data_IF_598895488184
#
_entry.id   IF_598895488184
#
_cell.length_a   1.000
_cell.length_b   1.000
_cell.length_c   1.000
_cell.angle_alpha   90.00
_cell.angle_beta   90.00
_cell.angle_gamma   90.00
#
_symmetry.space_group_name_H-M   'P 1'
#
loop_
_entity.id
_entity.type
_entity.pdbx_description
1 polymer ?
#
# COMPACT_ATOMS: atom_id res chain seq x y z
N UNK A 1 5.97 34.79 64.35
CA UNK A 1 5.99 33.73 63.14
C UNK A 1 5.03 33.50 62.35
N UNK A 2 5.46 34.17 61.29
CA UNK A 2 4.29 34.22 60.15
C UNK A 2 4.82 32.68 59.17
N UNK A 3 3.78 31.79 59.10
CA UNK A 3 3.50 30.26 58.06
C UNK A 3 3.50 31.48 56.63
N UNK A 4 3.88 30.69 56.03
CA UNK A 4 3.79 30.77 54.32
C UNK A 4 3.32 29.79 53.68
N UNK A 5 2.35 29.99 53.44
CA UNK A 5 1.69 28.63 52.87
C UNK A 5 2.22 28.92 51.35
N UNK A 6 3.03 27.78 50.68
CA UNK A 6 3.52 27.83 49.54
C UNK A 6 2.10 26.53 48.51
N UNK A 7 2.05 27.49 47.51
CA UNK A 7 1.07 26.44 46.54
C UNK A 7 1.51 25.50 45.99
N UNK A 8 0.83 24.84 46.15
CA UNK A 8 1.28 23.59 44.79
C UNK A 8 0.77 23.40 43.54
N UNK A 9 1.55 24.14 42.47
CA UNK A 9 1.05 23.96 41.29
C UNK A 9 1.19 22.91 40.79
N UNK A 10 -0.46 22.56 40.30
CA UNK A 10 -0.38 20.97 39.41
C UNK A 10 0.01 21.32 38.29
N UNK A 11 1.11 20.48 37.92
CA UNK A 11 1.81 21.08 36.22
C UNK A 11 0.30 19.68 35.64
N UNK A 12 -0.26 20.37 34.89
CA UNK A 12 -1.17 19.60 34.24
C UNK A 12 0.01 19.59 32.90
N UNK A 13 0.54 18.03 32.72
CA UNK A 13 1.52 17.00 32.10
C UNK A 13 0.47 17.18 30.66
N UNK A 14 0.44 18.18 29.65
CA UNK A 14 0.29 18.27 28.57
C UNK A 14 0.72 16.93 27.67
N UNK A 15 0.76 15.65 27.69
CA UNK A 15 1.02 15.09 26.80
C UNK A 15 1.05 15.58 25.01
N UNK A 16 2.22 15.39 24.41
CA UNK A 16 1.92 15.78 23.07
C UNK A 16 1.50 14.73 22.07
N UNK A 17 0.16 15.18 22.04
CA UNK A 17 -0.60 14.74 20.93
C UNK A 17 0.40 14.35 19.49
N UNK A 18 0.48 13.15 19.46
CA UNK A 18 1.21 13.15 17.89
C UNK A 18 0.58 13.64 16.90
N UNK A 19 1.90 14.44 16.40
CA UNK A 19 0.35 15.41 15.29
C UNK A 19 0.91 14.92 13.73
N UNK A 20 0.19 13.89 14.18
CA UNK A 20 0.21 12.86 12.18
C UNK A 20 -0.17 13.95 11.17
N UNK A 21 0.47 14.09 10.47
CA UNK A 21 0.05 15.06 9.17
C UNK A 21 -0.88 14.63 8.40
N UNK A 22 -1.19 13.38 8.74
CA UNK A 22 -2.37 12.80 7.78
C UNK A 22 -3.30 12.64 8.67
N UNK A 23 -4.79 13.57 8.57
CA UNK A 23 -5.80 13.31 9.04
C UNK A 23 -6.38 11.84 8.95
N UNK A 24 -5.99 11.11 9.77
CA UNK A 24 -6.77 9.61 9.56
C UNK A 24 -8.49 9.62 9.49
N UNK A 25 -8.74 9.49 7.95
CA UNK A 25 -10.40 10.10 7.89
C UNK A 25 -11.63 9.37 8.58
N UNK A 26 -10.95 7.84 9.24
CA UNK A 26 -11.70 7.06 10.30
C UNK A 26 -11.71 7.14 11.64
N UNK A 27 -12.64 7.57 12.25
CA UNK A 27 -12.80 7.13 14.19
C UNK A 27 -12.07 5.66 14.15
N UNK A 28 -11.46 5.58 15.37
CA UNK A 28 -11.12 3.85 15.81
C UNK A 28 -12.91 2.92 15.58
N UNK A 29 -13.82 3.74 16.12
CA UNK A 29 -14.56 3.04 16.28
C UNK A 29 -15.31 2.14 14.52
N UNK A 30 -15.08 3.44 13.78
CA UNK A 30 -14.98 3.16 11.90
C UNK A 30 -14.31 2.22 11.82
N UNK A 31 -13.02 2.15 12.16
CA UNK A 31 -11.73 0.96 11.53
C UNK A 31 -12.31 -0.21 11.81
N UNK A 32 -12.43 -0.20 13.40
CA UNK A 32 -13.38 -1.24 14.10
C UNK A 32 -14.57 -2.02 13.16
N UNK A 33 -15.63 -1.12 12.56
CA UNK A 33 -16.59 -1.46 12.16
C UNK A 33 -16.04 -2.57 10.87
N UNK A 34 -15.59 -1.48 9.81
CA UNK A 34 -14.94 -2.07 8.70
C UNK A 34 -14.14 -3.15 8.37
N UNK A 35 -13.21 -3.40 9.74
CA UNK A 35 -12.36 -4.60 10.00
C UNK A 35 -13.32 -5.54 10.50
N UNK A 36 -14.80 -5.54 10.20
CA UNK A 36 -15.51 -6.37 10.92
C UNK A 36 -17.22 -6.86 9.69
N UNK A 37 -16.68 -6.09 8.65
CA UNK A 37 -17.41 -6.33 7.60
C UNK A 37 -17.54 -7.68 6.84
N UNK A 38 -18.82 -8.02 6.91
CA UNK A 38 -19.41 -9.93 6.46
C UNK A 38 -20.17 -9.61 5.42
N UNK A 39 -21.16 -9.24 5.51
CA UNK A 39 -22.17 -8.68 4.98
C UNK A 39 -22.41 -7.45 4.13
N UNK A 40 -22.32 -7.54 2.86
CA UNK A 40 -22.37 -6.42 1.82
C UNK A 40 -23.75 -6.20 1.14
N UNK A 41 -24.57 -4.50 0.82
CA UNK A 41 -24.91 -5.05 -0.25
C UNK A 41 -24.56 -4.01 -1.07
N UNK A 42 -24.86 -4.58 -2.58
CA UNK A 42 -24.52 -4.44 -3.43
C UNK A 42 -25.84 -3.39 -4.64
N UNK A 43 -25.08 -2.38 -4.38
CA UNK A 43 -26.01 -1.19 -5.10
C UNK A 43 -25.43 -0.67 -6.02
N UNK A 44 -26.02 -1.28 -7.61
CA UNK A 44 -25.61 -0.76 -9.04
C UNK A 44 -26.80 -0.26 -9.66
N UNK A 45 -25.70 0.78 -10.38
CA UNK A 45 -26.52 1.48 -11.64
C UNK A 45 -26.24 2.03 -12.98
N UNK A 46 -26.40 1.41 -14.42
CA UNK A 46 -26.02 1.48 -15.58
C UNK A 46 -27.20 2.98 -16.06
N UNK A 47 -26.27 3.83 -16.55
CA UNK A 47 -26.58 5.17 -17.14
C UNK A 47 -26.75 5.39 -19.06
N UNK A 48 -26.78 5.57 -19.78
CA UNK A 48 -27.02 5.45 -21.05
C UNK A 48 -27.43 7.44 -21.48
N UNK A 49 -27.38 7.62 -22.81
CA UNK A 49 -28.07 9.09 -23.04
C UNK A 49 -29.22 8.74 -22.97
N UNK A 50 -29.70 7.53 -23.51
CA UNK A 50 -31.01 6.96 -23.41
C UNK A 50 -32.03 7.32 -22.02
N UNK A 51 -30.87 7.26 -20.70
CA UNK A 51 -31.45 7.13 -19.58
C UNK A 51 -30.75 6.16 -18.93
N UNK A 52 -31.46 5.55 -17.88
CA UNK A 52 -31.36 4.09 -16.70
C UNK A 52 -31.46 3.05 -18.06
N UNK A 53 -30.29 1.90 -17.96
CA UNK A 53 -30.98 1.16 -18.31
C UNK A 53 -30.38 -0.04 -16.86
N UNK A 54 -31.11 -1.43 -17.32
CA UNK A 54 -30.88 -2.71 -16.36
C UNK A 54 -29.46 -2.83 -15.80
N UNK A 55 -29.27 -3.27 -14.46
CA UNK A 55 -28.12 -3.08 -14.25
C UNK A 55 -27.60 -4.36 -13.35
N UNK A 56 -28.17 -4.98 -13.11
CA UNK A 56 -28.07 -7.04 -12.38
C UNK A 56 -26.70 -7.28 -12.92
N UNK A 57 -26.71 -7.18 -14.09
CA UNK A 57 -25.18 -8.15 -14.85
C UNK A 57 -23.72 -7.09 -13.28
N UNK A 58 -24.36 -6.00 -13.31
CA UNK A 58 -23.34 -5.39 -12.67
C UNK A 58 -23.25 -5.68 -11.25
N UNK A 59 -24.38 -5.80 -10.70
CA UNK A 59 -24.61 -6.20 -9.38
C UNK A 59 -24.06 -7.68 -9.20
N UNK A 60 -24.24 -8.81 -9.99
CA UNK A 60 -24.32 -9.79 -9.86
C UNK A 60 -23.06 -10.27 -10.37
N UNK A 61 -21.99 -9.43 -11.12
CA UNK A 61 -20.40 -9.13 -11.31
C UNK A 61 -20.05 -9.09 -9.83
N UNK A 62 -20.44 -7.78 -9.75
CA UNK A 62 -19.75 -7.53 -8.21
C UNK A 62 -19.73 -8.06 -6.92
N UNK A 63 -20.98 -9.24 -6.86
CA UNK A 63 -21.43 -9.73 -6.12
C UNK A 63 -20.58 -10.98 -6.21
N UNK A 64 -20.21 -11.61 -7.32
CA UNK A 64 -19.46 -12.83 -7.78
C UNK A 64 -18.20 -12.43 -7.22
N UNK A 65 -17.56 -11.77 -7.58
CA UNK A 65 -16.17 -11.01 -7.03
C UNK A 65 -16.21 -10.47 -5.63
N UNK A 66 -16.89 -10.08 -5.09
CA UNK A 66 -16.72 -9.96 -3.51
C UNK A 66 -16.56 -10.67 -2.88
N UNK A 67 -17.96 -11.72 -3.43
CA UNK A 67 -17.86 -13.33 -2.68
C UNK A 67 -17.15 -14.29 -2.90
N UNK A 68 -16.02 -14.11 -3.85
CA UNK A 68 -14.67 -15.07 -4.01
C UNK A 68 -13.64 -14.47 -2.49
N UNK A 69 -14.05 -13.36 -1.78
CA UNK A 69 -13.09 -12.89 -0.67
C UNK A 69 -13.91 -13.25 0.27
N UNK A 70 -15.37 -14.15 0.67
CA UNK A 70 -16.07 -14.92 1.49
C UNK A 70 -16.79 -13.69 2.31
N UNK A 71 -17.04 -12.76 1.55
CA UNK A 71 -18.61 -11.70 1.94
C UNK A 71 -19.76 -12.17 1.33
N UNK A 72 -20.19 -12.28 2.75
CA UNK A 72 -21.98 -11.98 1.80
C UNK A 72 -22.76 -11.43 1.61
N UNK A 73 -23.15 -11.87 0.67
CA UNK A 73 -23.30 -10.12 -0.35
C UNK A 73 -25.18 -10.31 -0.70
N UNK A 74 -25.75 -9.04 -0.13
CA UNK A 74 -27.07 -8.83 -0.66
C UNK A 74 -27.01 -7.48 -1.53
N UNK A 75 -28.63 -7.87 -2.42
CA UNK A 75 -28.66 -6.98 -3.21
C UNK A 75 -29.84 -6.86 -2.77
N UNK A 76 -30.77 -7.00 -1.82
CA UNK A 76 -32.11 -6.08 -1.60
C UNK A 76 -31.62 -5.00 -0.09
N UNK A 77 -32.08 -4.07 -0.42
CA UNK A 77 -31.81 -3.10 0.83
C UNK A 77 -32.33 -3.20 1.50
N UNK A 78 -34.33 -4.22 2.21
CA UNK A 78 -34.49 -4.31 3.24
C UNK A 78 -33.58 -5.43 3.67
N UNK A 79 -32.79 -5.92 3.53
CA UNK A 79 -31.82 -7.46 4.25
C UNK A 79 -30.86 -5.89 5.22
N UNK A 80 -30.38 -6.95 6.29
CA UNK A 80 -29.26 -6.82 7.26
C UNK A 80 -28.24 -6.57 6.41
N UNK A 81 -27.10 -5.73 6.54
CA UNK A 81 -25.84 -5.77 6.04
C UNK A 81 -25.05 -4.78 6.43
N UNK A 82 -23.72 -4.70 6.61
CA UNK A 82 -22.99 -3.95 7.24
C UNK A 82 -22.22 -2.59 6.46
N UNK A 83 -22.27 -2.93 5.05
CA UNK A 83 -21.85 -2.17 4.41
C UNK A 83 -22.75 -1.59 3.00
N UNK A 84 -22.77 -0.95 2.22
CA UNK A 84 -22.86 -0.71 1.29
C UNK A 84 -21.95 -0.19 0.02
N UNK A 85 -21.55 -1.37 -1.06
CA UNK A 85 -20.67 -1.06 -1.98
C UNK A 85 -21.48 -0.69 -3.32
N UNK A 86 -21.18 0.31 -3.87
CA UNK A 86 -21.58 1.15 -5.32
C UNK A 86 -20.79 1.26 -6.23
N UNK A 87 -22.00 0.91 -6.85
CA UNK A 87 -21.26 0.71 -8.12
C UNK A 87 -22.24 0.95 -9.82
N UNK A 88 -21.35 2.42 -10.17
CA UNK A 88 -22.04 3.37 -11.27
C UNK A 88 -21.59 3.26 -12.52
N UNK A 89 -21.62 2.64 -13.65
CA UNK A 89 -21.73 2.80 -14.65
C UNK A 89 -22.13 3.81 -15.88
N UNK A 90 -21.52 4.77 -16.64
CA UNK A 90 -22.16 5.74 -17.18
C UNK A 90 -21.20 5.29 -18.86
N UNK A 91 -22.73 5.18 -19.50
CA UNK A 91 -21.96 5.62 -21.02
C UNK A 91 -20.91 6.90 -21.22
N UNK A 92 -21.90 8.13 -20.64
CA UNK A 92 -20.75 9.24 -20.56
C UNK A 92 -20.93 9.79 -18.93
N UNK A 93 -19.65 9.87 -18.34
CA UNK A 93 -19.51 10.11 -17.24
C UNK A 93 -19.97 11.78 -17.35
N UNK A 94 -20.68 11.90 -16.59
CA UNK A 94 -21.41 13.12 -16.29
C UNK A 94 -21.49 13.70 -14.97
N UNK A 95 -21.07 13.32 -13.91
CA UNK A 95 -20.96 13.29 -12.56
C UNK A 95 -20.07 12.69 -11.79
N UNK A 96 -19.02 13.78 -10.96
CA UNK A 96 -18.07 13.43 -10.48
C UNK A 96 -17.83 13.21 -9.33
N UNK A 97 -19.42 13.43 -8.27
CA UNK A 97 -19.39 13.84 -6.60
C UNK A 97 -18.14 15.23 -6.78
N UNK A 98 -18.77 16.25 -5.94
CA UNK A 98 -18.10 16.97 -5.24
C UNK A 98 -17.26 16.66 -3.88
N UNK A 99 -16.25 16.05 -4.73
CA UNK A 99 -15.29 15.75 -3.20
C UNK A 99 -14.38 16.57 -3.06
N UNK A 100 -14.64 17.43 -1.89
CA UNK A 100 -13.91 18.73 -1.56
C UNK A 100 -12.65 18.72 -0.97
N UNK A 101 -12.20 17.28 -0.97
CA UNK A 101 -10.74 16.70 -1.13
C UNK A 101 -10.53 14.94 -0.75
N UNK A 102 -9.77 14.40 -1.59
CA UNK A 102 -9.20 12.80 -0.90
C UNK A 102 -9.28 11.73 -1.91
N UNK A 103 -7.93 11.57 -2.18
CA UNK A 103 -7.81 10.74 -2.94
C UNK A 103 -6.59 11.34 -3.97
N UNK A 104 -5.24 10.11 -3.62
CA UNK A 104 -3.84 10.69 -4.45
C UNK A 104 -5.07 10.90 -5.48
N UNK A 105 -5.10 12.33 -6.38
CA UNK A 105 -5.37 12.33 -7.36
C UNK A 105 -4.72 11.88 -8.88
N UNK A 106 -3.45 11.57 -8.73
CA UNK A 106 -2.04 11.07 -9.05
C UNK A 106 -2.44 9.46 -9.91
N UNK A 107 -3.39 8.66 -9.01
CA UNK A 107 -3.37 7.32 -9.24
C UNK A 107 -4.20 7.21 -10.46
N UNK A 108 -3.31 6.25 -11.28
CA UNK A 108 -4.76 5.76 -12.97
C UNK A 108 -5.89 5.58 -12.32
N UNK A 109 -6.21 5.05 -11.58
CA UNK A 109 -7.62 4.81 -11.27
C UNK A 109 -8.23 5.70 -10.28
N UNK A 110 -7.69 6.92 -10.41
CA UNK A 110 -8.81 8.01 -9.49
C UNK A 110 -9.48 8.41 -10.62
N UNK A 111 -10.82 9.00 -10.02
CA UNK A 111 -11.75 9.38 -10.67
C UNK A 111 -11.31 10.80 -11.73
N UNK A 112 -11.47 11.08 -13.10
CA UNK A 112 -10.63 11.59 -13.97
C UNK A 112 -11.86 12.94 -14.31
N UNK A 113 -11.49 13.95 -14.22
CA UNK A 113 -12.33 15.28 -14.34
C UNK A 113 -12.11 15.38 -16.41
N UNK A 114 -11.07 14.80 -16.87
CA UNK A 114 -11.01 15.05 -18.16
C UNK A 114 -11.27 14.23 -18.60
N UNK A 115 -11.60 12.85 -18.15
CA UNK A 115 -12.61 11.94 -18.57
C UNK A 115 -13.74 12.03 -19.13
N UNK A 116 -14.43 12.05 -20.20
CA UNK A 116 -16.09 12.37 -20.60
C UNK A 116 -16.69 11.42 -21.26
N UNK A 117 -15.75 9.97 -21.45
CA UNK A 117 -16.61 8.80 -22.05
C UNK A 117 -17.00 7.80 -21.12
N UNK A 118 -16.92 6.39 -21.22
CA UNK A 118 -17.53 5.47 -20.81
C UNK A 118 -16.74 4.96 -19.19
N UNK A 119 -16.96 5.16 -18.15
CA UNK A 119 -16.96 4.69 -16.80
C UNK A 119 -17.65 4.17 -15.75
N UNK A 120 -17.12 3.14 -15.14
CA UNK A 120 -17.80 2.70 -13.85
C UNK A 120 -16.83 3.75 -12.52
N UNK A 121 -17.72 3.91 -11.75
CA UNK A 121 -17.30 4.79 -10.38
C UNK A 121 -17.49 3.48 -9.36
N UNK A 122 -16.57 3.50 -8.64
CA UNK A 122 -16.70 2.29 -7.24
C UNK A 122 -16.69 3.06 -6.06
N UNK A 123 -17.59 3.00 -5.22
CA UNK A 123 -17.98 3.58 -3.71
C UNK A 123 -17.91 2.93 -3.15
N UNK A 124 -18.25 3.35 -1.45
CA UNK A 124 -18.95 2.66 -0.28
C UNK A 124 -19.51 3.52 0.62
N UNK A 125 -20.73 2.77 1.27
CA UNK A 125 -20.74 3.34 2.51
C UNK A 125 -21.00 2.72 3.24
N UNK A 126 -20.61 3.18 5.08
CA UNK A 126 -20.54 2.63 6.15
C UNK A 126 -21.94 3.64 7.08
N UNK A 127 -22.65 2.84 6.76
CA UNK A 127 -24.01 3.50 7.35
C UNK A 127 -24.78 4.42 6.85
N UNK A 128 -24.85 5.70 6.73
CA UNK A 128 -25.08 6.47 6.20
C UNK A 128 -23.89 7.31 5.99
N UNK A 129 -23.13 7.18 6.03
CA UNK A 129 -21.03 7.62 6.03
C UNK A 129 -20.69 7.52 4.39
N UNK A 130 -20.95 8.74 4.10
CA UNK A 130 -20.59 8.56 2.27
C UNK A 130 -18.63 8.51 2.81
N UNK A 131 -18.44 7.60 2.29
CA UNK A 131 -16.94 7.43 2.23
C UNK A 131 -16.33 7.97 1.44
N UNK A 132 -14.91 8.60 1.42
CA UNK A 132 -13.98 9.62 0.37
C UNK A 132 -13.41 7.81 -0.50
N UNK A 133 -13.44 6.93 -0.13
CA UNK A 133 -12.55 5.82 -0.98
C UNK A 133 -13.70 6.19 -2.58
N UNK A 134 -12.90 6.14 -3.42
CA UNK A 134 -13.54 5.88 -4.99
C UNK A 134 -12.34 5.70 -5.72
N UNK A 135 -12.88 4.31 -7.15
CA UNK A 135 -12.07 4.02 -8.08
C UNK A 135 -12.91 4.27 -8.88
N UNK A 136 -11.96 4.15 -9.94
CA UNK A 136 -12.99 4.55 -11.60
C UNK A 136 -12.20 3.54 -12.34
N UNK A 137 -13.29 2.59 -13.55
CA UNK A 137 -12.53 2.12 -14.24
C UNK A 137 -13.32 2.56 -15.89
N UNK A 138 -12.21 2.55 -17.01
CA UNK A 138 -12.85 3.11 -18.18
C UNK A 138 -12.90 1.96 -19.52
N UNK A 139 -13.46 2.76 -20.35
CA UNK A 139 -13.26 2.29 -21.39
C UNK A 139 -12.00 2.71 -22.17
N UNK A 140 -11.15 2.00 -23.28
CA UNK A 140 -10.03 2.02 -24.04
C UNK A 140 -10.92 2.65 -25.22
N UNK A 141 -11.96 3.54 -25.02
CA UNK A 141 -12.52 4.68 -25.72
C UNK A 141 -13.39 5.54 -25.27
N UNK A 142 -13.45 6.69 -25.47
CA UNK A 142 -14.01 7.56 -25.36
C UNK A 142 -15.41 8.19 -25.75
N UNK A 143 -15.95 7.69 -27.58
CA UNK A 143 -17.29 7.85 -28.05
C UNK A 143 -17.54 6.27 -27.89
N UNK A 144 -18.92 6.28 -26.95
CA UNK A 144 -19.13 4.69 -27.54
C UNK A 144 -19.99 4.71 -28.72
N UNK A 145 -20.26 5.64 -29.35
CA UNK A 145 -21.18 5.61 -30.84
C UNK A 145 -20.20 5.64 -31.74
N UNK A 146 -19.10 6.51 -31.78
CA UNK A 146 -18.00 5.65 -33.13
C UNK A 146 -17.43 4.24 -33.00
N UNK A 147 -17.40 4.11 -31.15
CA UNK A 147 -16.28 2.60 -30.81
C UNK A 147 -17.70 1.60 -31.55
N UNK A 148 -18.85 1.83 -30.97
CA UNK A 148 -20.06 0.64 -31.20
C UNK A 148 -19.94 0.21 -33.35
N UNK A 149 -19.83 1.39 -33.62
CA UNK A 149 -20.41 1.69 -34.91
C UNK A 149 -18.71 1.22 -35.86
N UNK A 150 -17.56 0.91 -35.24
CA UNK A 150 -16.15 0.41 -35.70
C UNK A 150 -16.73 -0.67 -35.74
N UNK A 151 -17.39 -1.36 -34.73
CA UNK A 151 -17.47 -2.64 -34.49
C UNK A 151 -18.75 -3.16 -35.14
N UNK A 152 -19.49 -2.60 -35.78
CA UNK A 152 -20.45 -3.21 -35.92
C UNK A 152 -21.68 -3.45 -34.78
N UNK A 153 -21.26 -3.10 -33.63
CA UNK A 153 -22.09 -3.06 -32.27
C UNK A 153 -23.40 -2.69 -32.58
N UNK A 154 -24.52 -2.83 -31.82
CA UNK A 154 -25.38 -2.91 -31.50
C UNK A 154 -25.78 -1.08 -30.73
N UNK A 155 -26.63 -1.25 -30.25
CA UNK A 155 -26.60 -0.09 -29.32
C UNK A 155 -25.35 0.78 -28.86
N UNK A 156 -25.27 2.06 -28.73
CA UNK A 156 -23.72 2.60 -28.28
C UNK A 156 -23.90 1.89 -26.77
N UNK A 157 -24.98 2.87 -26.16
CA UNK A 157 -24.98 2.62 -24.86
C UNK A 157 -24.82 1.35 -23.72
N UNK A 158 -25.62 -0.16 -24.70
CA UNK A 158 -25.46 -1.08 -24.35
C UNK A 158 -24.15 -1.74 -24.50
N UNK A 159 -23.76 -1.52 -25.76
CA UNK A 159 -22.10 -1.60 -26.11
C UNK A 159 -21.26 -1.39 -24.60
N UNK A 160 -21.17 0.49 -24.37
CA UNK A 160 -20.21 0.99 -23.71
C UNK A 160 -20.32 0.26 -22.07
N UNK A 161 -21.47 -0.29 -21.53
CA UNK A 161 -21.78 -0.85 -20.72
C UNK A 161 -21.05 -2.08 -20.24
N UNK A 162 -21.59 -2.89 -21.93
CA UNK A 162 -20.67 -3.94 -22.12
C UNK A 162 -19.30 -3.95 -21.54
N UNK A 163 -19.19 -3.20 -22.17
CA UNK A 163 -17.43 -3.10 -22.68
C UNK A 163 -17.13 -2.51 -20.96
N UNK A 164 -17.81 -1.85 -20.18
CA UNK A 164 -17.32 -1.38 -18.36
C UNK A 164 -17.25 -2.59 -18.14
N UNK A 165 -18.51 -3.68 -18.12
CA UNK A 165 -18.67 -5.22 -17.12
C UNK A 165 -17.23 -5.42 -17.42
N UNK A 166 -16.63 -5.95 -18.71
CA UNK A 166 -15.51 -6.59 -19.07
C UNK A 166 -14.10 -5.53 -18.68
N UNK A 167 -14.37 -4.52 -18.07
CA UNK A 167 -12.96 -3.78 -17.83
C UNK A 167 -13.60 -4.07 -16.06
N UNK A 168 -14.69 -3.87 -15.56
CA UNK A 168 -14.95 -4.14 -14.37
C UNK A 168 -14.62 -5.75 -13.64
N UNK A 169 -14.35 -6.61 -14.64
CA UNK A 169 -14.17 -8.10 -14.26
C UNK A 169 -12.35 -8.63 -14.15
N UNK A 170 -11.89 -7.56 -15.23
CA UNK A 170 -10.48 -7.55 -14.44
C UNK A 170 -9.72 -6.67 -13.69
N UNK A 171 -10.47 -6.13 -13.16
CA UNK A 171 -9.78 -4.65 -12.21
C UNK A 171 -10.36 -5.36 -10.83
N UNK A 172 -9.18 -5.43 -9.76
CA UNK A 172 -8.99 -6.13 -8.75
C UNK A 172 -9.86 -4.92 -7.63
N UNK A 173 -10.83 -4.12 -7.68
CA UNK A 173 -11.32 -3.91 -6.65
C UNK A 173 -12.23 -4.83 -5.24
N UNK A 174 -12.49 -5.87 -5.41
CA UNK A 174 -12.29 -6.41 -4.17
C UNK A 174 -10.97 -6.59 -3.25
N UNK A 175 -9.76 -6.38 -3.66
CA UNK A 175 -8.42 -6.38 -3.40
C UNK A 175 -8.70 -5.34 -2.38
N UNK A 176 -8.94 -3.92 -3.61
CA UNK A 176 -8.10 -2.62 -2.85
C UNK A 176 -9.49 -2.78 -1.65
N UNK A 177 -10.59 -2.78 -1.86
CA UNK A 177 -11.60 -2.63 -0.83
C UNK A 177 -11.34 -3.22 0.18
N UNK A 178 -10.85 -4.48 -0.08
CA UNK A 178 -10.72 -5.22 1.48
C UNK A 178 -9.40 -4.91 2.51
N UNK A 179 -8.36 -4.64 1.60
CA UNK A 179 -7.21 -3.63 1.84
C UNK A 179 -7.72 -2.32 2.67
N UNK A 180 -8.51 -1.91 1.94
CA UNK A 180 -8.97 -0.47 2.61
C UNK A 180 -10.21 -0.76 4.13
N UNK A 181 -11.03 -1.94 4.08
CA UNK A 181 -11.44 -2.10 5.21
C UNK A 181 -10.54 -2.51 6.32
N UNK A 182 -9.63 -2.94 6.06
CA UNK A 182 -8.67 -3.36 7.46
C UNK A 182 -8.51 -5.13 6.90
N UNK A 183 -8.76 -5.73 6.28
CA UNK A 183 -9.26 -7.36 6.50
C UNK A 183 -8.26 -8.01 6.10
N UNK A 184 -6.98 -8.18 6.62
CA UNK A 184 -5.54 -8.79 5.86
C UNK A 184 -5.45 -10.36 6.23
N UNK A 185 -6.74 -11.20 6.94
CA UNK A 185 -7.12 -12.06 7.01
C UNK A 185 -7.61 -12.94 5.54
N UNK A 186 -8.74 -12.00 5.27
CA UNK A 186 -9.41 -12.28 3.66
C UNK A 186 -8.62 -12.61 2.22
N UNK A 187 -7.63 -11.52 2.64
CA UNK A 187 -6.24 -11.59 1.58
C UNK A 187 -5.23 -12.53 1.76
N UNK A 188 -5.11 -12.76 3.12
CA UNK A 188 -4.23 -14.26 3.46
C UNK A 188 -4.88 -15.66 2.97
N UNK A 189 -6.15 -15.83 3.14
CA UNK A 189 -7.32 -16.79 2.71
C UNK A 189 -7.43 -16.69 0.99
N UNK A 190 -7.52 -15.53 0.56
CA UNK A 190 -7.38 -15.95 -0.84
C UNK A 190 -5.94 -16.00 -1.10
N UNK A 191 -4.79 -15.88 -0.63
CA UNK A 191 -3.25 -16.25 -1.07
C UNK A 191 -2.76 -17.56 -1.02
N UNK A 192 -3.56 -18.27 0.02
CA UNK A 192 -3.65 -19.67 -0.08
C UNK A 192 -4.32 -20.29 -0.73
N UNK A 193 -5.09 -19.71 -1.16
CA UNK A 193 -6.09 -20.74 -2.67
C UNK A 193 -5.02 -20.98 -3.79
N UNK A 194 -5.51 -22.23 -4.12
CA UNK A 194 -4.80 -22.55 -5.32
C UNK A 194 -4.62 -21.81 -6.91
N UNK A 195 -6.11 -21.43 -6.85
CA UNK A 195 -7.16 -20.89 -7.75
C UNK A 195 -6.00 -19.20 -8.19
N UNK A 196 -5.40 -18.97 -6.74
CA UNK A 196 -4.77 -17.64 -6.96
C UNK A 196 -3.42 -17.64 -8.15
N UNK A 197 -3.94 -16.76 -8.71
CA UNK A 197 -2.82 -16.26 -9.68
C UNK A 197 -1.37 -15.66 -9.15
N UNK A 198 -0.11 -15.56 -10.16
CA UNK A 198 0.66 -15.44 -9.51
C UNK A 198 0.73 -13.53 -9.60
N UNK A 199 0.44 -12.93 -10.62
CA UNK A 199 -0.46 -11.57 -10.54
C UNK A 199 -0.89 -10.85 -9.19
N UNK A 200 -2.30 -12.38 -9.09
CA UNK A 200 -3.02 -11.61 -8.10
C UNK A 200 -2.08 -11.65 -6.81
N UNK A 201 -1.28 -12.91 -6.60
CA UNK A 201 -0.33 -13.30 -5.36
C UNK A 201 0.43 -11.43 -5.36
N UNK A 202 0.79 -11.11 -6.34
CA UNK A 202 2.12 -10.26 -6.12
C UNK A 202 0.85 -8.51 -5.67
N UNK A 203 -0.35 -8.60 -6.27
CA UNK A 203 -1.32 -7.49 -5.54
C UNK A 203 -1.19 -7.76 -4.26
N UNK A 204 -1.76 -9.03 -3.94
CA UNK A 204 -1.78 -9.35 -2.29
C UNK A 204 -0.81 -8.88 -1.27
N UNK A 205 0.09 -8.77 -1.79
CA UNK A 205 1.30 -8.71 -1.20
C UNK A 205 2.14 -7.32 -1.23
N UNK A 206 1.31 -6.42 -2.30
CA UNK A 206 1.50 -4.96 -2.27
C UNK A 206 0.95 -4.67 -1.40
N UNK A 207 -0.74 -4.73 -1.12
CA UNK A 207 -1.48 -4.54 -0.25
C UNK A 207 -1.45 -4.67 1.50
N UNK A 208 -1.01 -6.10 1.52
CA UNK A 208 -0.74 -6.76 2.92
C UNK A 208 0.41 -5.74 3.75
N UNK A 209 1.65 -5.28 2.76
CA UNK A 209 2.62 -4.07 2.62
C UNK A 209 1.83 -3.00 3.30
N UNK A 210 1.46 -2.05 2.16
CA UNK A 210 0.58 -0.81 2.36
C UNK A 210 -0.22 -1.04 3.92
N UNK A 211 -1.36 -2.16 3.76
CA UNK A 211 -1.78 -2.46 5.06
C UNK A 211 -0.97 -2.52 6.35
N UNK A 212 0.49 -2.57 6.58
CA UNK A 212 1.05 -3.09 7.20
C UNK A 212 0.79 -4.35 8.33
N UNK A 213 0.27 -5.37 7.41
CA UNK A 213 -0.29 -6.46 8.13
C UNK A 213 1.13 -7.64 8.62
N UNK A 214 1.13 -7.24 9.64
CA UNK A 214 2.11 -7.95 10.28
C UNK A 214 2.19 -9.21 10.34
N UNK A 215 0.66 -9.75 10.23
CA UNK A 215 0.35 -11.65 10.29
C UNK A 215 0.86 -12.18 9.09
N UNK A 216 1.04 -10.94 8.02
CA UNK A 216 1.35 -12.15 6.93
C UNK A 216 2.53 -12.46 6.69
N UNK A 217 3.33 -12.13 7.58
CA UNK A 217 4.78 -12.43 7.71
C UNK A 217 5.42 -14.30 7.26
N UNK A 218 4.75 -15.22 7.75
CA UNK A 218 5.22 -16.02 7.65
C UNK A 218 5.08 -16.57 5.97
N UNK A 219 3.59 -15.47 5.49
CA UNK A 219 2.83 -15.93 4.19
C UNK A 219 4.65 -15.52 3.21
N UNK A 220 4.96 -14.22 3.90
CA UNK A 220 6.03 -13.68 3.08
C UNK A 220 7.48 -14.11 3.21
N UNK A 221 7.61 -15.01 4.28
CA UNK A 221 8.73 -15.78 4.41
C UNK A 221 8.68 -16.69 3.61
N UNK A 222 7.63 -17.53 3.19
CA UNK A 222 7.26 -18.92 2.63
C UNK A 222 7.41 -18.44 0.90
N UNK A 223 7.02 -17.02 0.66
CA UNK A 223 7.24 -16.66 -0.64
C UNK A 223 8.78 -16.44 -1.22
N UNK A 224 9.19 -16.47 -0.38
CA UNK A 224 10.88 -15.89 -0.67
C UNK A 224 11.47 -17.27 -1.39
N UNK A 225 10.98 -18.46 -1.26
CA UNK A 225 10.83 -19.61 -1.56
C UNK A 225 11.03 -19.89 -3.43
N UNK A 226 9.68 -18.98 -3.54
CA UNK A 226 9.47 -18.76 -4.84
C UNK A 226 10.25 -17.40 -5.56
N UNK A 227 11.14 -17.49 -6.49
CA UNK A 227 11.94 -17.05 -7.18
C UNK A 227 10.91 -15.36 -7.87
N UNK A 228 9.83 -16.05 -8.30
CA UNK A 228 8.85 -15.08 -8.98
C UNK A 228 8.22 -13.58 -7.88
N UNK A 229 8.24 -14.40 -6.62
CA UNK A 229 7.31 -13.91 -5.49
C UNK A 229 7.97 -12.97 -4.56
N UNK A 230 9.79 -13.53 -4.50
CA UNK A 230 10.35 -13.01 -3.65
C UNK A 230 11.14 -11.48 -3.57
N UNK A 231 10.81 -11.20 -4.73
CA UNK A 231 11.45 -9.70 -4.49
C UNK A 231 9.85 -8.78 -4.27
N UNK A 232 8.59 -9.16 -4.36
CA UNK A 232 7.45 -8.22 -4.09
C UNK A 232 7.27 -8.88 -2.61
N UNK A 233 7.70 -10.35 -2.38
CA UNK A 233 7.25 -10.66 -0.75
C UNK A 233 8.61 -9.60 0.05
N UNK A 234 9.79 -9.66 -0.19
CA UNK A 234 10.51 -8.81 0.65
C UNK A 234 10.06 -6.82 0.72
N UNK A 235 9.81 -6.52 -0.38
CA UNK A 235 9.26 -5.54 -0.96
C UNK A 235 8.00 -5.19 0.15
N UNK A 236 7.44 -6.05 0.54
CA UNK A 236 6.05 -5.86 0.98
C UNK A 236 6.46 -5.97 2.54
N UNK A 237 7.18 -6.71 3.32
CA UNK A 237 7.56 -6.92 4.65
C UNK A 237 8.89 -5.66 4.72
N UNK A 238 9.40 -4.95 3.72
CA UNK A 238 9.66 -3.62 4.18
C UNK A 238 8.70 -2.76 4.56
N UNK A 239 7.40 -2.73 4.03
CA UNK A 239 6.55 -2.12 4.16
C UNK A 239 5.50 -2.11 5.51
N UNK A 240 5.83 -3.57 5.95
CA UNK A 240 5.30 -4.39 7.11
C UNK A 240 5.36 -3.13 8.45
N UNK A 241 4.89 -3.18 9.56
CA UNK A 241 4.91 -2.69 10.90
C UNK A 241 6.23 -3.06 11.34
N UNK A 242 6.54 -3.15 12.64
CA UNK A 242 7.75 -3.25 13.78
C UNK A 242 7.78 -4.73 13.80
N UNK A 243 7.32 -5.47 13.97
CA UNK A 243 7.40 -7.08 14.42
C UNK A 243 8.15 -7.68 12.85
N UNK A 244 8.07 -7.34 11.63
CA UNK A 244 9.08 -7.57 10.48
C UNK A 244 10.36 -7.55 10.67
N UNK A 245 10.59 -6.44 11.15
CA UNK A 245 12.31 -6.24 11.78
C UNK A 245 13.29 -6.93 11.77
N UNK A 246 12.90 -8.41 13.07
CA UNK A 246 13.61 -8.85 13.36
C UNK A 246 13.77 -10.35 12.37
N UNK A 247 12.20 -10.55 11.98
CA UNK A 247 12.70 -11.61 10.25
C UNK A 247 14.00 -10.91 9.62
N UNK A 248 13.50 -10.16 9.06
CA UNK A 248 14.28 -9.02 8.05
C UNK A 248 15.51 -8.68 8.69
N UNK A 249 16.54 -9.19 9.84
CA UNK A 249 17.40 -9.09 10.38
C UNK A 249 17.61 -10.89 10.33
N UNK A 250 17.08 -11.92 10.65
CA UNK A 250 17.41 -12.65 10.21
C UNK A 250 17.45 -13.32 8.63
N UNK A 251 16.78 -12.79 7.62
CA UNK A 251 16.73 -12.91 6.13
C UNK A 251 18.18 -12.25 5.85
N UNK A 252 18.61 -10.87 6.13
CA UNK A 252 20.14 -10.11 6.06
C UNK A 252 21.29 -10.92 6.35
N UNK A 253 21.16 -11.74 7.31
CA UNK A 253 22.49 -12.78 7.75
C UNK A 253 22.53 -13.85 7.54
N UNK A 254 21.49 -14.80 6.99
CA UNK A 254 21.24 -16.18 6.81
C UNK A 254 21.07 -16.36 5.28
N UNK A 255 20.09 -15.90 4.32
CA UNK A 255 20.06 -16.36 3.44
C UNK A 255 20.98 -16.38 2.66
N UNK A 256 21.48 -17.25 1.74
CA UNK A 256 22.63 -17.40 0.69
C UNK A 256 22.47 -16.46 -0.80
N UNK A 257 20.96 -16.40 -1.20
CA UNK A 257 20.53 -15.42 -1.74
C UNK A 257 21.21 -13.77 -2.11
N UNK A 258 22.01 -13.01 -2.57
CA UNK A 258 22.51 -11.65 -2.50
C UNK A 258 21.30 -10.67 -2.57
N UNK A 259 20.06 -11.13 -3.86
CA UNK A 259 19.18 -10.04 -3.91
C UNK A 259 18.00 -10.02 -2.68
N UNK A 260 18.32 -11.15 -2.16
CA UNK A 260 17.29 -11.77 -0.86
C UNK A 260 17.64 -10.68 0.24
N UNK A 261 18.87 -10.79 0.67
CA UNK A 261 20.15 -9.43 1.12
C UNK A 261 19.73 -8.89 1.28
N UNK A 262 20.22 -8.03 -0.02
CA UNK A 262 19.78 -6.73 -0.39
C UNK A 262 18.79 -5.76 -0.25
N UNK A 263 17.49 -6.96 -0.32
CA UNK A 263 16.15 -6.69 -0.18
C UNK A 263 16.08 -6.84 1.26
N UNK A 264 16.15 -7.24 2.27
CA UNK A 264 16.27 -7.34 3.48
C UNK A 264 16.84 -6.16 4.07
N UNK A 265 18.30 -5.52 3.94
CA UNK A 265 19.07 -4.65 4.25
C UNK A 265 17.84 -3.28 4.09
N UNK A 266 17.18 -3.46 2.60
CA UNK A 266 16.67 -2.39 2.04
C UNK A 266 15.67 -2.05 3.34
N UNK A 267 14.81 -2.77 3.30
CA UNK A 267 13.39 -3.46 4.40
C UNK A 267 14.26 -2.88 6.05
N UNK A 268 14.59 -3.33 6.62
CA UNK A 268 15.43 -2.59 7.56
C UNK A 268 15.62 -0.85 8.02
N UNK A 269 16.15 -0.77 6.58
CA UNK A 269 16.38 0.79 6.43
C UNK A 269 14.89 1.49 6.74
N UNK A 270 13.60 0.90 5.82
CA UNK A 270 12.72 1.39 5.47
C UNK A 270 11.67 1.25 6.77
N UNK A 271 12.21 0.29 7.15
CA UNK A 271 11.11 -0.05 8.65
C UNK A 271 11.87 0.80 9.84
N UNK A 272 12.92 0.79 9.92
CA UNK A 272 13.65 0.96 11.07
C UNK A 272 13.46 3.02 11.17
N UNK A 273 13.76 3.53 9.89
CA UNK A 273 13.30 5.21 9.42
C UNK A 273 11.96 5.48 9.96
N UNK A 274 10.92 4.32 9.08
CA UNK A 274 9.43 4.91 9.30
C UNK A 274 9.02 4.95 10.61
N UNK A 275 9.72 3.95 11.58
CA UNK A 275 9.17 3.90 12.47
C UNK A 275 10.52 4.12 13.82
N UNK A 276 11.17 4.83 13.65
CA UNK A 276 12.50 5.23 14.58
C UNK A 276 12.90 4.25 15.46
N UNK A 277 13.50 3.07 14.85
CA UNK A 277 13.81 2.09 15.47
C UNK A 277 14.69 1.64 15.52
N UNK A 278 15.74 2.09 16.94
CA UNK A 278 17.12 2.00 16.96
C UNK A 278 17.71 0.58 16.43
N UNK A 279 17.09 -0.41 16.86
CA UNK A 279 17.69 -1.49 17.18
C UNK A 279 18.08 -2.72 15.89
N UNK A 280 17.80 -1.61 14.52
CA UNK A 280 18.11 -2.08 13.37
C UNK A 280 19.44 -2.09 13.05
N UNK A 281 20.62 -1.05 14.10
CA UNK A 281 21.50 -0.19 13.98
C UNK A 281 22.66 -1.05 14.23
N UNK A 282 22.58 -2.03 15.49
CA UNK A 282 23.55 -2.78 15.88
C UNK A 282 23.32 -4.10 14.18
N UNK A 283 22.62 -4.45 13.78
CA UNK A 283 22.73 -5.56 12.74
C UNK A 283 23.32 -5.04 11.82
N UNK A 284 22.83 -3.53 11.20
CA UNK A 284 23.68 -3.15 9.89
C UNK A 284 24.57 -2.86 9.88
N UNK A 285 25.22 -2.76 11.06
CA UNK A 285 26.52 -2.27 11.92
C UNK A 285 27.72 -3.73 11.47
N UNK A 286 26.93 -4.60 12.03
CA UNK A 286 27.52 -5.85 11.88
C UNK A 286 28.04 -6.24 10.33
N UNK A 287 26.93 -6.19 9.81
CA UNK A 287 26.92 -6.55 8.06
C UNK A 287 27.94 -5.95 7.32
N UNK A 288 28.23 -4.23 8.16
CA UNK A 288 28.81 -3.55 7.76
C UNK A 288 30.19 -3.53 7.91
N UNK A 289 30.24 -4.37 8.90
CA UNK A 289 31.69 -4.42 9.51
C UNK A 289 31.77 -5.94 8.42
N UNK A 290 31.73 -7.12 8.40
CA UNK A 290 31.88 -8.37 7.37
C UNK A 290 32.48 -8.38 6.63
N UNK A 291 33.59 -8.53 6.13
CA UNK A 291 34.79 -8.20 5.15
C UNK A 291 34.29 -8.98 3.88
N UNK A 292 33.03 -10.42 3.95
CA UNK A 292 32.42 -11.05 3.10
C UNK A 292 31.74 -10.49 2.52
N UNK A 293 30.84 -9.48 2.78
CA UNK A 293 29.16 -8.55 2.76
C UNK A 293 29.66 -8.39 0.79
N UNK A 294 28.72 -8.77 0.31
CA UNK A 294 29.04 -8.18 -1.12
C UNK A 294 28.76 -6.62 -1.22
N UNK A 295 29.02 -6.10 -2.40
CA UNK A 295 29.07 -5.15 -2.52
C UNK A 295 27.35 -4.18 -2.53
N UNK A 296 26.61 -4.85 -3.57
CA UNK A 296 25.26 -5.02 -3.52
C UNK A 296 24.36 -4.26 -1.92
N UNK A 297 24.82 -5.77 -1.31
CA UNK A 297 24.10 -5.42 0.08
C UNK A 297 25.09 -4.45 0.96
N UNK A 298 26.06 -4.53 0.89
CA UNK A 298 26.73 -3.27 1.37
C UNK A 298 26.19 -1.82 1.00
N UNK A 299 26.06 -1.56 -0.10
CA UNK A 299 25.47 -0.16 -0.75
C UNK A 299 23.77 -0.24 0.07
N UNK A 300 23.60 -1.23 0.01
CA UNK A 300 21.60 -1.24 0.84
C UNK A 300 21.65 -1.04 2.10
N UNK A 301 22.68 -1.67 3.13
CA UNK A 301 23.15 -1.53 4.53
C UNK A 301 23.89 -0.02 4.65
N UNK A 302 24.93 0.64 4.14
CA UNK A 302 25.02 1.91 4.27
C UNK A 302 23.49 2.87 4.01
N UNK A 303 22.39 2.64 3.51
CA UNK A 303 21.64 3.09 2.69
C UNK A 303 20.56 3.32 4.10
N UNK A 304 20.77 2.33 4.82
CA UNK A 304 19.42 1.46 5.72
C UNK A 304 19.97 2.45 6.96
N UNK A 305 21.59 2.48 7.23
CA UNK A 305 22.11 3.33 8.50
C UNK A 305 21.63 4.65 8.00
N UNK A 306 21.86 5.48 6.52
CA UNK A 306 21.44 6.99 6.34
C UNK A 306 20.22 7.19 6.86
N UNK A 307 19.38 6.12 6.22
CA UNK A 307 17.81 6.20 7.09
C UNK A 307 17.39 6.50 8.38
N UNK A 308 18.42 6.02 9.09
CA UNK A 308 18.32 5.48 10.56
C UNK A 308 19.48 6.46 11.11
N UNK A 309 19.42 7.90 11.21
CA UNK A 309 20.92 8.58 11.83
C UNK A 309 20.76 8.64 13.31
N UNK A 310 22.13 7.65 13.47
CA UNK A 310 22.61 7.65 14.78
C UNK A 310 23.65 7.73 14.98
N UNK A 311 24.39 8.03 15.71
CA UNK A 311 25.97 8.34 15.87
C UNK A 311 26.76 7.25 16.21
N UNK A 312 26.54 5.83 16.31
CA UNK A 312 27.45 4.39 16.25
C UNK A 312 27.59 4.16 14.52
N UNK A 313 26.62 4.86 13.85
CA UNK A 313 26.75 4.04 12.46
C UNK A 313 28.46 5.26 11.86
N UNK A 314 28.53 6.67 12.03
CA UNK A 314 29.64 7.67 11.67
C UNK A 314 30.87 6.82 11.36
N UNK A 315 31.55 6.43 12.72
CA UNK A 315 32.14 6.10 12.44
C UNK A 315 33.05 4.83 11.87
N UNK A 316 31.98 4.24 12.01
CA UNK A 316 32.07 2.87 10.90
C UNK A 316 31.75 3.57 9.12
N UNK A 317 30.96 3.91 9.00
CA UNK A 317 30.81 4.85 7.51
C UNK A 317 31.87 5.08 6.83
N UNK A 318 32.49 6.39 8.28
CA UNK A 318 33.84 6.95 7.97
C UNK A 318 34.89 5.75 7.40
N UNK A 319 35.22 5.00 8.11
CA UNK A 319 35.93 3.48 7.69
C UNK A 319 36.03 3.35 6.44
N UNK A 320 34.53 2.84 6.28
CA UNK A 320 34.22 2.54 4.87
C UNK A 320 34.70 3.25 3.63
N UNK A 321 34.23 4.83 4.13
CA UNK A 321 34.20 5.64 2.79
C UNK A 321 35.65 6.38 2.87
N UNK A 322 36.48 5.95 3.51
CA UNK A 322 38.56 5.43 3.55
C UNK A 322 39.01 4.36 2.51
N UNK A 323 38.46 3.19 3.09
CA UNK A 323 38.76 2.15 2.49
C UNK A 323 38.42 2.27 0.98
N UNK A 324 36.75 2.68 0.29
CA UNK A 324 36.61 3.01 -0.85
C UNK A 324 37.38 4.03 -1.44
N UNK A 325 37.73 4.93 -0.85
CA UNK A 325 38.41 5.80 -1.47
C UNK A 325 39.99 5.26 -2.29
N UNK A 326 40.40 4.68 -1.45
CA UNK A 326 41.51 3.58 -1.81
C UNK A 326 41.25 2.97 -3.38
N UNK A 327 39.88 2.82 -3.48
CA UNK A 327 39.48 1.77 -4.95
C UNK A 327 39.53 3.15 -6.15
N UNK A 328 40.05 2.66 -7.35
CA UNK A 328 39.84 3.59 -8.20
C UNK A 328 39.39 2.75 -9.45
N UNK A 329 38.16 2.66 -9.74
CA UNK A 329 37.67 2.40 -10.95
C UNK A 329 36.10 3.03 -11.41
N UNK A 330 37.00 3.78 -12.60
CA UNK A 330 35.16 4.32 -12.94
C UNK A 330 34.26 4.21 -13.65
N UNK A 331 34.33 3.08 -14.25
CA UNK A 331 33.82 2.05 -15.27
C UNK A 331 32.88 0.95 -13.99
N UNK A 332 33.41 0.92 -12.89
CA UNK A 332 32.69 -0.21 -11.51
C UNK A 332 31.38 0.59 -11.10
N UNK A 333 30.40 0.03 -11.62
CA UNK A 333 28.86 0.85 -11.53
C UNK A 333 28.48 0.33 -9.78
N UNK A 334 28.87 -0.87 -9.35
CA UNK A 334 28.70 -1.15 -8.18
C UNK A 334 29.52 -0.39 -7.26
N UNK A 335 30.46 -0.25 -7.59
CA UNK A 335 31.56 0.65 -6.78
C UNK A 335 30.91 2.13 -6.26
N UNK A 336 30.77 3.31 -7.44
CA UNK A 336 30.39 3.81 -7.98
C UNK A 336 28.70 4.26 -6.67
N UNK A 337 27.81 3.45 -6.99
CA UNK A 337 26.57 3.35 -6.01
C UNK A 337 26.91 3.03 -4.55
N UNK A 338 27.95 2.15 -4.12
CA UNK A 338 28.06 1.79 -3.09
C UNK A 338 28.81 3.12 -2.22
N UNK A 339 29.67 4.49 -2.75
CA UNK A 339 30.48 5.36 -2.69
C UNK A 339 29.38 6.38 -2.23
N UNK A 340 28.46 6.13 -3.01
CA UNK A 340 27.15 7.43 -2.82
C UNK A 340 26.25 7.15 -1.99
N UNK A 341 26.02 5.88 -1.82
CA UNK A 341 25.20 5.60 -0.28
C UNK A 341 25.86 6.00 0.96
N UNK A 342 27.40 5.54 1.08
CA UNK A 342 27.88 5.90 2.37
C UNK A 342 28.14 7.78 2.31
N UNK A 343 28.63 8.26 1.05
CA UNK A 343 28.89 9.53 1.44
C UNK A 343 27.46 10.18 1.95
N UNK A 344 26.27 9.87 1.46
CA UNK A 344 24.95 10.48 1.90
C UNK A 344 24.77 10.27 3.40
N UNK A 345 24.78 8.41 3.48
CA UNK A 345 24.66 8.38 4.79
C UNK A 345 25.51 9.00 5.86
N UNK A 346 26.55 9.11 5.43
CA UNK A 346 27.53 9.92 6.37
C UNK A 346 27.26 11.33 6.81
N UNK A 347 26.48 11.77 5.34
CA UNK A 347 25.97 13.04 5.77
C UNK A 347 24.52 12.89 6.63
N UNK A 348 23.93 12.14 6.31
CA UNK A 348 22.30 12.54 7.10
C UNK A 348 22.85 12.03 8.63
N UNK A 349 23.95 11.14 8.79
CA UNK A 349 24.10 11.08 10.35
C UNK A 349 24.76 11.68 10.62
N UNK A 350 25.55 12.43 10.28
CA UNK A 350 26.25 13.82 11.00
C UNK A 350 25.90 15.37 10.96
N UNK A 351 24.93 15.53 10.04
CA UNK A 351 23.95 16.96 10.12
C UNK A 351 23.16 16.23 11.11
N UNK A 352 22.72 15.50 11.43
CA UNK A 352 21.19 15.15 12.73
C UNK A 352 22.09 15.92 13.75
N UNK A 353 23.74 15.86 14.29
CA UNK A 353 23.73 16.77 15.64
C UNK A 353 24.12 17.79 15.28
N UNK A 354 23.52 18.69 14.55
CA UNK A 354 23.84 20.32 14.19
C UNK A 354 21.86 20.49 15.21
N UNK A 355 21.35 19.56 15.33
CA UNK A 355 20.17 20.23 15.45
C UNK A 355 19.04 19.33 16.41
N UNK A 356 19.93 18.52 16.69
CA UNK A 356 19.33 17.64 17.85
C UNK A 356 20.27 18.26 19.58
#
# INVERSE_FOLDING_TARGET
>A
MRAVLLPIAYLLALLPTPSWAYRDYFTIEQKAQLAKVQTVLVDAMALTDKGAIEAGPIADLASRRLGELGYTMVQDRAKPHDAVFKVKCEQRKTWEGTTAAGGDADLPDAPSRLWKGPACQMTYLLGELKVRWQREVRTGFDDAVVAAQATKAGEPGAYAIGKLQEELEKYEFPLLLTAEWGQPERLLTLLDSADTTQARKVKIFSLLGEMQADEALPRLKQALQDRDLAKQALSAMGNLGREGIPLLIEIMTTSQDLEVQTAAAKGLGQLGGLHGDASVVLPLLAKLKDPKTDWFVLTEVAWALGKIPDKRSIQPLYDLDKKLQALHDPGNIPLKKLKEAVFWSIKQCDTWDQFS
#
